data_IF_985212402052
#
_entry.id   IF_985212402052
#
_cell.length_a   1.000
_cell.length_b   1.000
_cell.length_c   1.000
_cell.angle_alpha   90.00
_cell.angle_beta   90.00
_cell.angle_gamma   90.00
#
_symmetry.space_group_name_H-M   'P 1'
#
loop_
_entity.id
_entity.type
_entity.pdbx_description
1 polymer ?
#
# COMPACT_ATOMS: atom_id res chain seq x y z
N UNK A 1 -1.38 -23.33 -2.18
CA UNK A 1 0.23 -23.64 -1.93
C UNK A 1 -0.02 -24.68 -0.77
N UNK A 2 0.17 -25.93 -1.16
CA UNK A 2 -0.16 -27.24 -0.68
C UNK A 2 0.89 -28.30 -1.58
N UNK A 3 1.80 -27.96 -2.07
CA UNK A 3 2.69 -28.99 -2.89
C UNK A 3 4.33 -28.66 -2.58
N UNK A 4 4.52 -27.85 -1.57
CA UNK A 4 6.16 -27.54 -1.16
C UNK A 4 6.82 -29.12 0.04
N UNK A 5 5.85 -29.22 0.21
CA UNK A 5 6.11 -30.70 1.86
C UNK A 5 6.36 -31.74 1.50
N UNK A 6 6.76 -32.19 0.05
CA UNK A 6 6.91 -34.03 -0.39
C UNK A 6 8.45 -34.12 -1.31
N UNK A 7 9.25 -33.15 -0.93
CA UNK A 7 10.77 -33.31 -1.46
C UNK A 7 11.80 -33.17 -0.47
N UNK A 8 12.05 -33.52 0.61
CA UNK A 8 13.32 -33.98 0.97
C UNK A 8 13.20 -35.23 2.26
N UNK A 9 12.84 -36.57 1.90
CA UNK A 9 12.91 -37.41 2.32
C UNK A 9 13.10 -38.83 1.96
N UNK A 10 14.37 -38.72 1.21
CA UNK A 10 15.15 -39.79 0.45
C UNK A 10 16.29 -39.54 0.11
N UNK A 11 17.73 -40.07 1.03
CA UNK A 11 18.97 -40.30 0.52
C UNK A 11 19.52 -40.53 1.59
N UNK A 12 19.05 -41.64 2.42
CA UNK A 12 20.08 -41.82 3.25
C UNK A 12 20.82 -43.68 2.42
N UNK A 13 21.33 -43.68 2.02
CA UNK A 13 22.35 -44.71 1.42
C UNK A 13 23.45 -45.26 1.74
N UNK A 14 23.34 -45.82 2.45
CA UNK A 14 24.49 -47.11 2.84
C UNK A 14 26.13 -46.64 2.50
N UNK A 15 26.71 -46.29 3.46
CA UNK A 15 28.03 -46.98 4.17
C UNK A 15 28.31 -47.52 4.96
N UNK A 16 28.27 -49.18 5.09
CA UNK A 16 28.81 -49.82 6.25
C UNK A 16 29.99 -50.27 5.85
N UNK A 17 31.04 -50.06 6.24
CA UNK A 17 32.21 -51.37 6.29
C UNK A 17 32.45 -52.64 5.82
N UNK A 18 33.23 -52.79 5.31
CA UNK A 18 33.92 -54.41 5.21
C UNK A 18 35.24 -53.90 4.80
N UNK A 19 36.39 -53.97 5.77
CA UNK A 19 37.68 -54.09 5.52
C UNK A 19 38.39 -55.17 6.68
N UNK A 20 38.73 -56.11 6.34
CA UNK A 20 38.79 -57.56 6.85
C UNK A 20 40.81 -57.27 6.55
N UNK A 21 41.45 -57.34 7.45
CA UNK A 21 43.05 -57.01 7.47
C UNK A 21 43.32 -57.77 8.42
N UNK A 22 44.26 -58.74 8.10
CA UNK A 22 44.78 -59.80 9.02
C UNK A 22 46.08 -59.61 10.20
N UNK A 23 46.60 -60.05 11.10
CA UNK A 23 47.48 -59.66 11.28
C UNK A 23 49.03 -58.82 11.00
N UNK A 24 49.51 -58.22 11.79
CA UNK A 24 50.93 -57.83 11.90
C UNK A 24 50.73 -56.92 12.92
N UNK A 25 51.02 -56.70 14.38
CA UNK A 25 51.54 -56.18 15.16
C UNK A 25 53.05 -55.48 15.14
N UNK A 26 52.85 -54.13 14.56
CA UNK A 26 53.83 -53.00 14.42
C UNK A 26 53.73 -52.40 15.74
N UNK A 27 54.26 -52.56 16.78
CA UNK A 27 54.66 -51.98 17.92
C UNK A 27 54.82 -50.14 17.59
N UNK A 28 54.13 -49.28 16.72
CA UNK A 28 54.43 -47.87 16.72
C UNK A 28 54.64 -47.22 17.96
N UNK A 29 55.60 -46.40 17.97
CA UNK A 29 55.56 -45.02 19.02
C UNK A 29 54.50 -44.05 19.29
N UNK A 30 53.73 -44.03 19.64
CA UNK A 30 52.66 -42.81 20.27
C UNK A 30 53.63 -41.58 19.91
N UNK A 31 53.68 -40.56 18.45
CA UNK A 31 53.89 -39.60 18.65
C UNK A 31 52.64 -38.69 19.11
N UNK A 32 52.35 -37.87 20.31
CA UNK A 32 51.68 -36.85 20.57
C UNK A 32 50.75 -36.51 19.22
N UNK A 33 49.24 -36.36 20.02
CA UNK A 33 48.58 -36.48 19.22
C UNK A 33 47.90 -33.99 19.61
N UNK A 34 48.71 -33.39 19.62
CA UNK A 34 48.10 -32.03 19.57
C UNK A 34 48.41 -30.75 18.68
N UNK A 35 48.27 -31.21 17.56
CA UNK A 35 48.22 -29.99 16.72
C UNK A 35 47.73 -29.71 15.25
N UNK A 36 47.07 -30.97 14.62
CA UNK A 36 46.25 -31.09 13.79
C UNK A 36 44.24 -31.25 13.77
N UNK A 37 43.90 -31.11 15.17
CA UNK A 37 42.53 -30.92 15.66
C UNK A 37 41.74 -29.63 15.96
N UNK A 38 42.71 -28.69 15.72
CA UNK A 38 42.32 -27.17 15.94
C UNK A 38 41.84 -26.47 14.51
N UNK A 39 42.20 -27.21 13.80
CA UNK A 39 42.03 -26.32 12.27
C UNK A 39 40.68 -27.00 11.59
N UNK A 40 40.18 -27.98 12.08
CA UNK A 40 38.66 -28.42 11.38
C UNK A 40 37.89 -27.86 12.42
N UNK A 41 38.12 -27.34 13.94
CA UNK A 41 37.01 -26.77 14.14
C UNK A 41 36.68 -25.21 13.95
N UNK A 42 37.47 -24.42 13.40
CA UNK A 42 38.02 -22.93 12.72
C UNK A 42 37.37 -22.99 11.46
N UNK A 43 37.47 -24.00 10.77
CA UNK A 43 36.85 -23.85 9.25
C UNK A 43 35.21 -24.11 9.57
N UNK A 44 35.11 -25.25 10.22
CA UNK A 44 33.46 -25.56 10.58
C UNK A 44 32.32 -23.88 11.06
N UNK A 45 33.81 -23.54 11.82
CA UNK A 45 33.25 -22.14 12.80
C UNK A 45 32.84 -21.19 11.72
N UNK A 46 33.66 -20.54 10.73
CA UNK A 46 34.28 -19.90 10.07
C UNK A 46 33.01 -19.58 8.93
N UNK A 47 32.92 -20.97 8.33
CA UNK A 47 31.64 -21.35 7.32
C UNK A 47 30.61 -20.92 7.73
N UNK A 48 30.10 -21.29 8.80
CA UNK A 48 28.41 -21.02 9.58
C UNK A 48 28.95 -19.77 10.04
N UNK A 49 29.45 -19.02 10.34
CA UNK A 49 29.19 -17.45 10.18
C UNK A 49 29.05 -16.44 8.91
N UNK A 50 30.16 -17.08 7.94
CA UNK A 50 29.78 -16.64 6.94
C UNK A 50 28.31 -16.77 6.22
N UNK A 51 27.70 -18.11 6.47
CA UNK A 51 26.38 -18.49 5.76
C UNK A 51 25.52 -17.55 6.74
N UNK A 52 25.63 -17.26 7.89
CA UNK A 52 24.61 -16.37 9.31
C UNK A 52 24.91 -15.22 8.49
N UNK A 53 26.21 -14.70 8.29
CA UNK A 53 25.93 -13.38 7.25
C UNK A 53 25.55 -13.33 5.60
N UNK A 54 25.65 -14.01 5.24
CA UNK A 54 25.37 -14.31 3.98
C UNK A 54 23.51 -14.12 4.29
N UNK A 55 23.19 -14.86 4.33
CA UNK A 55 21.58 -14.95 5.32
C UNK A 55 21.21 -13.84 5.90
N UNK A 56 21.88 -13.34 6.86
CA UNK A 56 21.93 -11.68 7.35
C UNK A 56 21.68 -10.66 5.81
N UNK A 57 22.72 -10.67 5.28
CA UNK A 57 22.72 -9.88 4.11
C UNK A 57 21.04 -9.95 3.17
N UNK A 58 21.00 -11.50 3.11
CA UNK A 58 19.68 -12.19 1.97
C UNK A 58 18.77 -10.98 2.54
N UNK A 59 18.53 -11.54 4.10
CA UNK A 59 17.18 -11.30 4.48
C UNK A 59 17.38 -9.32 4.56
N UNK A 60 18.09 -8.65 4.81
CA UNK A 60 18.45 -7.10 4.50
C UNK A 60 18.08 -6.81 2.87
N UNK A 61 18.40 -7.41 2.32
CA UNK A 61 18.20 -7.18 0.61
C UNK A 61 16.59 -7.57 0.29
N UNK A 62 15.54 -8.24 0.83
CA UNK A 62 14.09 -8.75 0.51
C UNK A 62 13.30 -7.32 1.60
N UNK A 63 13.77 -6.12 1.95
CA UNK A 63 13.31 -4.94 2.30
C UNK A 63 12.56 -4.14 1.34
N UNK A 64 12.34 -4.51 0.16
CA UNK A 64 11.64 -4.14 -1.02
C UNK A 64 9.84 -4.52 -0.60
N UNK A 65 9.29 -3.25 -0.09
CA UNK A 65 8.31 -3.10 0.60
C UNK A 65 7.11 -3.65 -0.83
N UNK A 66 6.21 -4.41 -0.45
CA UNK A 66 5.28 -5.18 -1.52
C UNK A 66 4.66 -4.09 -1.81
N UNK A 67 4.19 -3.35 -3.15
CA UNK A 67 3.42 -2.25 -3.64
C UNK A 67 1.91 -2.63 -2.48
N UNK A 68 1.31 -1.85 -2.00
CA UNK A 68 -0.14 -2.43 -1.79
C UNK A 68 -0.91 -2.37 -2.82
N UNK A 69 -1.79 -3.47 -3.25
CA UNK A 69 -2.88 -3.51 -4.07
C UNK A 69 -3.59 -2.13 -4.06
N UNK A 70 -3.70 -1.74 -5.53
CA UNK A 70 -3.97 -0.73 -5.78
C UNK A 70 -5.84 -1.35 -6.59
N UNK A 71 -6.37 -0.18 -6.24
CA UNK A 71 -7.59 -0.36 -7.30
C UNK A 71 -7.42 -0.62 -8.73
N UNK A 72 -8.35 -0.76 -9.47
CA UNK A 72 -8.07 -0.79 -11.25
C UNK A 72 -7.80 0.52 -11.71
N UNK A 73 -7.27 0.44 -12.18
CA UNK A 73 -6.77 2.03 -13.57
C UNK A 73 -7.13 1.90 -14.90
N UNK A 74 -8.59 0.52 -14.97
CA UNK A 74 -9.20 0.94 -16.08
C UNK A 74 -9.73 2.35 -16.12
N UNK A 75 -10.21 2.51 -15.18
CA UNK A 75 -11.20 4.14 -15.09
C UNK A 75 -10.87 4.92 -14.50
N UNK A 76 -9.31 5.68 -14.59
CA UNK A 76 -8.50 6.49 -14.56
C UNK A 76 -9.01 7.77 -15.45
N UNK A 77 -9.53 7.48 -16.43
CA UNK A 77 -9.65 8.37 -18.02
C UNK A 77 -10.68 8.56 -18.00
N UNK A 78 -11.91 8.46 -17.22
CA UNK A 78 -13.37 9.22 -17.05
C UNK A 78 -13.33 10.24 -17.30
N UNK A 79 -14.02 11.00 -17.83
CA UNK A 79 -14.10 12.66 -17.79
C UNK A 79 -15.37 13.24 -16.70
N UNK A 80 -14.35 13.16 -15.34
CA UNK A 80 -15.05 13.96 -14.56
C UNK A 80 -16.29 15.33 -14.73
N UNK A 81 -15.58 16.06 -15.50
CA UNK A 81 -15.75 17.51 -15.73
C UNK A 81 -17.53 17.62 -17.02
N UNK A 82 -17.12 16.31 -17.47
CA UNK A 82 -18.48 16.12 -18.17
C UNK A 82 -19.68 15.52 -17.58
N UNK A 83 -19.25 14.83 -16.74
CA UNK A 83 -20.37 13.98 -15.29
C UNK A 83 -20.71 14.84 -14.72
N UNK A 84 -19.99 15.92 -13.99
CA UNK A 84 -20.46 16.85 -13.38
C UNK A 84 -21.07 17.76 -14.04
N UNK A 85 -20.64 18.54 -14.98
CA UNK A 85 -21.61 19.58 -15.86
C UNK A 85 -22.93 18.97 -16.04
N UNK A 86 -23.21 17.38 -16.21
CA UNK A 86 -24.62 17.43 -16.71
C UNK A 86 -25.39 16.71 -15.52
N UNK A 87 -26.44 17.51 -15.65
CA UNK A 87 -27.67 16.79 -14.31
C UNK A 87 -27.87 15.64 -14.39
N UNK A 88 -27.98 14.85 -15.69
CA UNK A 88 -28.65 13.82 -16.32
C UNK A 88 -27.87 12.78 -15.73
N UNK A 89 -26.24 12.81 -15.92
CA UNK A 89 -25.32 11.41 -15.80
C UNK A 89 -25.30 11.91 -14.20
N UNK A 90 -25.14 12.78 -13.60
CA UNK A 90 -24.88 12.79 -12.15
C UNK A 90 -25.51 11.71 -11.52
N UNK A 91 -26.77 12.77 -11.95
CA UNK A 91 -27.91 11.70 -11.21
C UNK A 91 -28.26 10.15 -11.33
N UNK A 92 -27.47 9.73 -12.57
CA UNK A 92 -27.70 8.23 -12.84
C UNK A 92 -26.50 7.73 -12.28
N UNK A 93 -25.15 8.52 -12.15
CA UNK A 93 -24.42 8.16 -11.07
C UNK A 93 -24.59 7.91 -9.70
N UNK A 94 -25.59 9.03 -8.77
CA UNK A 94 -25.98 8.66 -7.64
C UNK A 94 -26.75 7.54 -7.62
N UNK A 95 -27.81 7.47 -8.39
CA UNK A 95 -28.59 6.29 -8.18
C UNK A 95 -28.43 5.52 -8.25
N UNK A 96 -27.30 5.48 -9.14
CA UNK A 96 -26.55 4.01 -9.41
C UNK A 96 -25.76 3.47 -7.72
N UNK A 97 -25.44 4.30 -7.20
CA UNK A 97 -24.60 4.38 -5.66
C UNK A 97 -25.68 3.83 -4.75
N UNK A 98 -26.33 4.92 -4.82
CA UNK A 98 -28.16 4.79 -3.62
C UNK A 98 -29.14 3.36 -4.48
N UNK A 99 -28.56 2.59 -4.83
CA UNK A 99 -29.28 1.35 -5.37
C UNK A 99 -31.02 1.87 -5.97
N UNK A 100 -30.89 2.65 -6.52
CA UNK A 100 -31.80 3.52 -7.15
C UNK A 100 -31.95 3.02 -8.70
N UNK A 101 -31.51 2.54 -9.29
CA UNK A 101 -31.32 2.79 -10.73
C UNK A 101 -30.04 1.94 -11.32
N UNK A 102 -29.82 1.77 -12.81
CA UNK A 102 -28.88 0.69 -13.43
C UNK A 102 -27.31 1.40 -12.79
N UNK A 103 -26.59 0.95 -12.89
CA UNK A 103 -25.11 1.05 -13.19
C UNK A 103 -24.30 1.44 -14.39
N UNK A 104 -23.57 2.03 -14.45
CA UNK A 104 -22.65 2.03 -15.54
C UNK A 104 -21.12 1.35 -15.19
N UNK A 105 -20.23 0.39 -15.83
CA UNK A 105 -19.55 -1.08 -15.46
C UNK A 105 -18.46 -0.15 -14.70
N UNK A 106 -17.90 1.47 -15.06
CA UNK A 106 -17.24 2.41 -14.36
C UNK A 106 -17.99 2.56 -12.67
N UNK A 107 -19.13 3.48 -12.51
CA UNK A 107 -19.99 3.15 -11.56
C UNK A 107 -20.34 2.10 -10.81
N UNK A 108 -20.31 1.00 -11.76
CA UNK A 108 -20.20 -0.45 -10.67
C UNK A 108 -19.07 -0.91 -9.83
N UNK A 109 -17.75 -0.78 -10.73
CA UNK A 109 -16.39 -1.01 -9.75
C UNK A 109 -16.55 0.19 -8.82
N UNK A 110 -16.67 1.46 -8.98
CA UNK A 110 -16.45 2.69 -7.99
C UNK A 110 -17.52 1.94 -6.96
N UNK A 111 -18.74 1.49 -6.86
CA UNK A 111 -19.58 1.64 -5.58
C UNK A 111 -19.20 -0.11 -5.12
N UNK A 112 -18.48 -0.53 -5.12
CA UNK A 112 -17.93 -1.83 -5.19
C UNK A 112 -16.74 -1.99 -4.30
N UNK A 113 -15.73 -1.15 -4.55
CA UNK A 113 -14.69 -0.61 -3.53
C UNK A 113 -15.20 0.81 -2.94
N UNK A 114 -16.21 1.74 -2.77
CA UNK A 114 -16.00 2.49 -2.18
C UNK A 114 -16.34 2.33 -0.56
N UNK A 115 -16.86 1.48 -0.18
CA UNK A 115 -17.05 1.10 1.21
C UNK A 115 -15.89 0.64 1.96
N UNK A 116 -14.91 -0.08 1.29
CA UNK A 116 -13.42 -0.31 1.72
C UNK A 116 -12.83 1.15 1.75
N UNK A 117 -13.02 1.83 0.54
CA UNK A 117 -12.40 3.31 0.42
C UNK A 117 -12.60 4.48 1.36
N UNK A 118 -13.96 3.93 2.29
CA UNK A 118 -14.13 5.00 3.17
C UNK A 118 -13.30 4.24 4.44
N UNK A 119 -13.70 2.99 4.55
CA UNK A 119 -12.74 2.57 5.90
C UNK A 119 -11.60 2.56 6.29
N UNK A 120 -11.16 2.76 4.75
CA UNK A 120 -9.74 2.78 5.05
C UNK A 120 -8.67 4.12 4.49
N UNK A 121 -9.37 5.23 4.62
CA UNK A 121 -8.74 6.38 4.02
C UNK A 121 -8.38 6.25 2.37
N UNK A 122 -8.91 5.65 2.23
CA UNK A 122 -8.33 5.40 0.65
C UNK A 122 -7.02 5.29 0.06
N UNK A 123 -6.77 4.34 1.17
CA UNK A 123 -5.37 3.72 1.08
C UNK A 123 -4.72 3.07 -0.44
N UNK A 124 -5.69 2.52 -0.71
CA UNK A 124 -5.56 1.52 -2.27
C UNK A 124 -6.02 2.33 -3.20
N UNK A 125 -6.26 3.93 -3.12
CA UNK A 125 -6.49 4.70 -4.39
C UNK A 125 -5.05 5.03 -5.07
N UNK A 126 -5.15 4.99 -6.25
CA UNK A 126 -4.37 6.24 -7.61
C UNK A 126 -4.58 7.76 -7.28
N UNK A 127 -3.62 8.37 -7.34
CA UNK A 127 -3.24 10.07 -7.21
C UNK A 127 -4.82 10.48 -7.87
N UNK A 128 -4.97 9.98 -9.03
CA UNK A 128 -5.96 10.32 -9.55
C UNK A 128 -7.36 10.03 -9.21
N UNK A 129 -8.07 8.84 -8.72
CA UNK A 129 -8.80 8.30 -8.19
C UNK A 129 -9.11 9.73 -6.44
N UNK A 130 -8.16 9.68 -6.23
CA UNK A 130 -8.29 10.82 -5.13
C UNK A 130 -8.70 12.07 -5.34
N UNK A 131 -7.94 12.65 -6.24
CA UNK A 131 -8.49 14.15 -6.67
C UNK A 131 -9.32 13.79 -7.28
N UNK A 132 -9.89 13.07 -8.42
CA UNK A 132 -11.39 12.68 -8.76
C UNK A 132 -12.13 12.82 -7.64
N UNK A 133 -11.95 12.14 -7.01
CA UNK A 133 -13.14 12.04 -5.26
C UNK A 133 -13.19 13.15 -4.88
N UNK A 134 -11.98 14.25 -4.21
CA UNK A 134 -12.36 15.09 -4.19
C UNK A 134 -12.92 16.18 -4.57
N UNK A 135 -13.04 16.20 -6.05
CA UNK A 135 -13.76 16.87 -6.99
C UNK A 135 -15.16 16.62 -6.60
N UNK A 136 -15.52 15.55 -6.70
CA UNK A 136 -17.25 15.20 -7.15
C UNK A 136 -17.33 15.43 -5.94
N UNK A 137 -16.92 15.02 -4.69
CA UNK A 137 -17.41 15.22 -3.34
C UNK A 137 -17.65 16.99 -3.34
N UNK A 138 -16.93 17.54 -3.14
CA UNK A 138 -17.10 19.18 -3.33
C UNK A 138 -17.93 19.80 -4.52
N UNK A 139 -18.62 18.86 -5.33
CA UNK A 139 -19.23 19.26 -6.19
C UNK A 139 -20.28 18.97 -5.71
N UNK A 140 -21.35 17.64 -4.91
CA UNK A 140 -22.12 17.01 -4.92
C UNK A 140 -22.46 18.20 -3.16
N UNK A 141 -21.47 18.10 -2.19
CA UNK A 141 -21.89 18.96 -1.15
C UNK A 141 -22.56 20.70 -1.61
N UNK A 142 -22.16 21.06 -2.67
CA UNK A 142 -21.63 22.63 -3.14
C UNK A 142 -23.62 22.30 -4.04
N UNK A 143 -23.59 21.86 -4.57
CA UNK A 143 -24.85 21.59 -5.79
C UNK A 143 -25.62 21.05 -5.42
N UNK A 144 -25.78 20.30 -4.23
CA UNK A 144 -26.83 18.54 -4.56
C UNK A 144 -26.87 18.42 -2.68
N UNK A 145 -26.55 19.12 -1.87
CA UNK A 145 -26.77 18.66 -0.33
C UNK A 145 -27.52 17.47 -0.10
N UNK A 146 -28.84 17.43 -0.94
CA UNK A 146 -30.02 16.21 -0.42
C UNK A 146 -29.38 14.76 -0.85
N UNK A 147 -28.58 14.83 -2.08
CA UNK A 147 -27.66 13.66 -2.25
C UNK A 147 -26.84 13.36 -1.53
N UNK A 148 -25.66 14.28 -1.37
CA UNK A 148 -24.51 14.00 -0.72
C UNK A 148 -25.65 13.74 0.91
N UNK A 149 -26.30 14.24 1.57
CA UNK A 149 -27.29 13.46 2.96
C UNK A 149 -27.77 12.35 2.82
N UNK A 150 -28.07 11.30 1.39
CA UNK A 150 -28.27 10.45 1.18
C UNK A 150 -27.23 9.39 1.01
N UNK A 151 -26.40 9.53 0.24
CA UNK A 151 -24.89 9.02 0.00
C UNK A 151 -24.29 8.40 1.32
N UNK A 152 -24.14 10.11 2.33
CA UNK A 152 -23.39 10.25 3.57
C UNK A 152 -23.98 9.08 4.77
N UNK A 153 -25.65 8.59 4.53
CA UNK A 153 -26.56 7.92 5.29
C UNK A 153 -25.97 6.19 4.90
N UNK A 154 -26.22 6.53 3.58
CA UNK A 154 -25.71 4.75 3.02
C UNK A 154 -24.59 4.19 3.03
N UNK A 155 -23.42 5.07 3.15
CA UNK A 155 -21.97 4.70 3.35
C UNK A 155 -21.60 4.69 4.76
N UNK A 156 -22.56 5.26 5.64
CA UNK A 156 -22.12 5.78 7.17
C UNK A 156 -21.08 6.38 7.79
N UNK A 157 -20.84 7.30 6.70
CA UNK A 157 -19.81 8.60 6.84
C UNK A 157 -20.00 8.87 8.31
N UNK A 158 -18.98 9.65 9.04
CA UNK A 158 -19.41 10.23 10.46
C UNK A 158 -19.69 11.83 10.48
N UNK A 159 -19.72 12.01 8.72
CA UNK A 159 -19.72 13.50 9.04
C UNK A 159 -18.28 14.44 8.87
N UNK A 160 -17.23 13.99 8.99
CA UNK A 160 -16.14 14.61 9.39
C UNK A 160 -15.91 14.84 8.31
N UNK A 161 -15.90 14.41 7.05
CA UNK A 161 -15.35 14.73 5.33
C UNK A 161 -16.48 16.17 5.49
N UNK A 162 -17.37 16.25 5.49
CA UNK A 162 -18.20 17.32 4.88
C UNK A 162 -17.35 18.67 5.84
N UNK A 163 -17.60 18.35 6.95
CA UNK A 163 -17.34 19.59 8.08
C UNK A 163 -15.70 20.09 7.79
N UNK A 164 -14.32 19.39 7.44
CA UNK A 164 -13.00 19.41 7.42
C UNK A 164 -13.42 20.38 5.85
N UNK A 165 -14.30 19.76 4.65
CA UNK A 165 -14.76 20.95 3.40
C UNK A 165 -14.83 22.18 3.84
N UNK A 166 -16.12 22.50 4.87
CA UNK A 166 -16.53 23.94 5.07
C UNK A 166 -15.69 24.46 5.56
N UNK A 167 -14.46 23.74 6.30
CA UNK A 167 -13.85 24.47 7.57
C UNK A 167 -12.46 25.19 6.38
N UNK A 168 -12.67 24.18 5.64
CA UNK A 168 -11.51 24.81 4.86
C UNK A 168 -11.81 25.81 3.80
N UNK A 169 -12.95 26.00 3.10
CA UNK A 169 -13.42 26.67 2.30
C UNK A 169 -13.63 27.69 2.96
N UNK A 170 -14.20 27.84 4.46
CA UNK A 170 -14.48 29.42 5.40
C UNK A 170 -12.81 30.24 5.15
N UNK A 171 -11.81 29.00 5.77
CA UNK A 171 -10.41 28.91 5.93
C UNK A 171 -10.17 29.84 4.26
N UNK A 172 -10.18 29.24 3.31
CA UNK A 172 -10.05 29.99 1.68
C UNK A 172 -10.82 31.54 1.54
N UNK A 173 -12.32 31.61 1.99
CA UNK A 173 -12.70 33.07 1.74
C UNK A 173 -12.02 33.79 2.59
N UNK A 174 -11.76 33.81 4.06
CA UNK A 174 -11.25 34.73 5.13
C UNK A 174 -9.70 35.27 4.12
N UNK A 175 -8.94 34.30 3.91
CA UNK A 175 -8.08 34.91 3.17
C UNK A 175 -7.54 35.50 1.71
N UNK A 176 -9.01 35.20 1.07
CA UNK A 176 -9.20 36.06 -0.22
C UNK A 176 -9.82 37.50 0.25
N UNK A 177 -10.08 37.55 1.55
CA UNK A 177 -10.94 38.82 1.80
C UNK A 177 -9.53 39.81 2.92
N UNK A 178 -8.95 39.12 3.12
CA UNK A 178 -7.40 39.46 3.80
C UNK A 178 -6.62 40.06 2.62
N UNK A 179 -6.24 39.58 0.99
CA UNK A 179 -5.84 40.12 0.14
C UNK A 179 -6.47 41.00 -0.44
N UNK A 180 -7.94 40.98 -0.84
CA UNK A 180 -8.30 42.35 -1.29
C UNK A 180 -8.53 43.29 -0.20
N UNK A 181 -8.04 43.35 1.21
CA UNK A 181 -8.02 44.23 1.83
C UNK A 181 -6.81 45.08 1.94
N UNK A 182 -5.62 44.37 1.42
CA UNK A 182 -4.49 44.13 1.73
C UNK A 182 -3.93 45.30 0.64
N UNK A 183 -4.45 44.78 -0.92
CA UNK A 183 -4.30 45.35 -1.75
C UNK A 183 -4.85 46.91 -1.93
N UNK A 184 -6.37 46.80 -0.98
CA UNK A 184 -7.05 48.52 -1.18
C UNK A 184 -5.90 49.61 0.00
N UNK A 185 -5.60 48.62 0.67
CA UNK A 185 -4.35 49.78 1.68
C UNK A 185 -3.38 50.33 1.32
N UNK A 186 -2.76 49.24 0.22
CA UNK A 186 -1.69 49.61 -0.59
C UNK A 186 -2.26 50.94 -1.31
N UNK A 187 -3.02 50.19 -2.44
CA UNK A 187 -3.48 51.21 -3.44
C UNK A 187 -3.85 52.67 -3.01
N UNK A 188 -4.21 53.07 -2.06
CA UNK A 188 -4.59 54.35 -1.10
C UNK A 188 -3.17 54.61 -0.72
N UNK A 189 -2.10 54.58 -0.09
CA UNK A 189 -1.03 54.62 0.08
C UNK A 189 -0.17 55.55 -0.47
N UNK A 190 -0.88 54.69 -2.37
CA UNK A 190 0.01 55.34 -3.57
C UNK A 190 -0.38 56.37 -4.12
N UNK A 191 -1.49 56.79 -3.28
CA UNK A 191 -2.60 58.51 -3.68
C UNK A 191 -1.84 60.00 -3.09
N UNK A 192 -1.43 59.76 -2.05
CA UNK A 192 -1.11 60.27 -1.12
C UNK A 192 0.52 61.28 -1.07
N UNK A 193 1.00 61.03 -2.56
CA UNK A 193 2.44 61.41 -2.78
C UNK A 193 2.57 62.46 -4.01
#
# INVERSE_FOLDING_TARGET
>A
MLLFWYSWKNTDVMIRKHIKTNGKLCKMRVQNSTSFRSRENHLEATMKIVVLNIFILVLLYWTEGFPAPTYTTKYDNVNLDEVLASERLLTGYVNCLLDLGPCTPDGNELKKNLPDAIANDCKSCTERQREGADKVMHHIIDNRPDDWDKLEQKYKSDGSYKKQYFESKLERSNVEEEKEQSQKSNAEKENDK
#
